data_IF_133257415938
#
_entry.id   IF_133257415938
#
_cell.length_a   1.000
_cell.length_b   1.000
_cell.length_c   1.000
_cell.angle_alpha   90.00
_cell.angle_beta   90.00
_cell.angle_gamma   90.00
#
_symmetry.space_group_name_H-M   'P 1'
#
loop_
_entity.id
_entity.type
_entity.pdbx_description
1 polymer ?
#
# COMPACT_ATOMS: atom_id res chain seq x y z
N UNK A 1 -26.90 33.07 22.90
CA UNK A 1 -26.16 33.44 21.92
C UNK A 1 -26.93 34.76 21.68
N UNK A 2 -25.44 35.90 21.26
CA UNK A 2 -25.87 37.15 20.89
C UNK A 2 -25.84 36.94 19.36
N UNK A 3 -26.77 37.94 19.05
CA UNK A 3 -27.08 38.07 17.09
C UNK A 3 -25.69 38.52 16.91
N UNK A 4 -25.32 37.99 15.64
CA UNK A 4 -23.94 38.55 14.63
C UNK A 4 -22.45 37.45 15.30
N UNK A 5 -22.70 36.97 16.46
CA UNK A 5 -21.60 36.10 16.76
C UNK A 5 -21.46 35.30 15.43
N UNK A 6 -20.31 34.51 15.57
CA UNK A 6 -19.65 33.60 14.67
C UNK A 6 -20.02 32.08 14.96
N UNK A 7 -20.94 31.75 13.80
CA UNK A 7 -21.47 29.87 14.73
C UNK A 7 -20.02 29.33 15.60
N UNK A 8 -20.15 28.53 16.59
CA UNK A 8 -19.24 27.86 16.81
C UNK A 8 -19.80 26.21 16.85
N UNK A 9 -18.72 25.53 16.60
CA UNK A 9 -18.62 24.12 16.28
C UNK A 9 -19.60 23.94 17.42
N UNK A 10 -20.80 23.35 17.39
CA UNK A 10 -21.36 22.68 19.16
C UNK A 10 -21.52 20.96 18.47
N UNK A 11 -21.70 20.11 19.33
CA UNK A 11 -21.34 18.70 19.88
C UNK A 11 -20.56 17.79 20.48
N UNK A 12 -20.44 16.79 20.60
CA UNK A 12 -19.83 15.85 21.69
C UNK A 12 -18.18 16.06 21.00
N UNK A 13 -18.10 16.02 20.00
CA UNK A 13 -16.57 15.64 19.49
C UNK A 13 -15.98 17.28 19.39
N UNK A 14 -16.62 18.23 18.71
CA UNK A 14 -15.98 19.47 19.37
C UNK A 14 -15.90 20.29 20.48
N UNK A 15 -16.43 19.62 21.82
CA UNK A 15 -16.20 19.96 23.30
C UNK A 15 -14.56 19.26 23.33
N UNK A 16 -14.63 17.48 22.95
CA UNK A 16 -13.90 16.60 23.63
C UNK A 16 -12.46 17.68 22.89
N UNK A 17 -12.40 17.69 21.44
CA UNK A 17 -11.21 18.09 21.00
C UNK A 17 -11.03 19.70 21.72
N UNK A 18 -11.55 20.42 22.23
CA UNK A 18 -11.42 22.01 22.90
C UNK A 18 -10.67 21.32 24.19
N UNK A 19 -11.36 20.34 25.35
CA UNK A 19 -10.62 19.96 26.16
C UNK A 19 -9.50 20.13 25.91
N UNK A 20 -8.96 19.02 25.20
CA UNK A 20 -7.41 18.25 24.51
C UNK A 20 -6.95 19.34 24.35
N UNK A 21 -6.96 20.61 23.93
CA UNK A 21 -6.37 21.70 23.50
C UNK A 21 -6.15 22.07 24.33
N UNK A 22 -7.18 22.68 24.95
CA UNK A 22 -6.92 23.49 25.98
C UNK A 22 -5.64 22.76 26.96
N UNK A 23 -5.38 21.52 26.96
CA UNK A 23 -4.19 20.41 27.79
C UNK A 23 -2.93 20.60 27.22
N UNK A 24 -2.74 21.56 26.27
CA UNK A 24 -1.73 20.98 24.63
C UNK A 24 -0.77 22.50 24.82
N UNK A 25 -0.70 22.99 26.28
CA UNK A 25 -0.26 24.60 26.48
C UNK A 25 0.94 24.84 25.85
N UNK A 26 1.76 24.14 25.92
CA UNK A 26 3.08 24.58 24.80
C UNK A 26 4.51 23.67 23.92
N UNK A 27 3.49 22.34 23.61
CA UNK A 27 4.31 21.61 23.18
C UNK A 27 4.62 21.71 21.48
N UNK A 28 6.07 21.75 20.87
CA UNK A 28 6.07 21.87 19.69
C UNK A 28 5.16 21.10 18.64
N UNK A 29 4.98 19.86 19.19
CA UNK A 29 3.72 18.74 18.91
C UNK A 29 2.60 19.46 19.01
N UNK A 30 2.11 20.19 19.31
CA UNK A 30 0.80 20.66 19.56
C UNK A 30 0.10 20.87 18.60
N UNK A 31 0.98 21.69 17.38
CA UNK A 31 0.31 21.95 16.16
C UNK A 31 0.02 20.71 15.12
N UNK A 32 0.61 19.99 15.46
CA UNK A 32 0.86 18.82 14.38
C UNK A 32 -0.41 18.11 14.97
N UNK A 33 -0.52 17.64 16.43
CA UNK A 33 -2.01 17.42 16.92
C UNK A 33 -3.19 18.17 16.33
N UNK A 34 -3.13 19.75 16.97
CA UNK A 34 -4.01 20.50 16.19
C UNK A 34 -5.10 19.92 14.94
N UNK A 35 -3.47 20.16 14.20
CA UNK A 35 -4.16 19.84 12.78
C UNK A 35 -4.65 18.40 12.51
N UNK A 36 -4.02 17.58 13.32
CA UNK A 36 -4.86 16.08 12.88
C UNK A 36 -6.20 15.87 13.70
N UNK A 37 -6.52 16.53 14.41
CA UNK A 37 -8.13 16.88 15.53
C UNK A 37 -9.21 17.63 14.22
N UNK A 38 -7.93 18.20 13.68
CA UNK A 38 -9.52 19.43 12.74
C UNK A 38 -9.38 18.31 11.58
N UNK A 39 -8.60 17.60 10.72
CA UNK A 39 -8.77 17.26 9.59
C UNK A 39 -9.77 15.46 9.91
N UNK A 40 -9.51 15.45 11.12
CA UNK A 40 -10.28 13.73 11.42
C UNK A 40 -11.85 14.50 11.69
N UNK A 41 -12.03 15.44 12.29
CA UNK A 41 -13.42 16.12 12.89
C UNK A 41 -14.23 16.52 11.67
N UNK A 42 -13.26 17.20 10.73
CA UNK A 42 -13.81 17.94 9.06
C UNK A 42 -13.81 16.80 7.67
N UNK A 43 -13.31 15.85 7.91
CA UNK A 43 -13.15 14.61 6.96
C UNK A 43 -14.83 13.55 7.00
N UNK A 44 -15.08 13.50 6.02
CA UNK A 44 -15.69 12.58 5.64
C UNK A 44 -15.60 11.01 6.55
N UNK A 45 -16.48 9.54 6.72
CA UNK A 45 -16.15 8.40 7.47
C UNK A 45 -15.46 7.70 5.85
N UNK A 46 -14.24 7.33 6.34
CA UNK A 46 -13.36 7.19 5.38
C UNK A 46 -11.81 8.04 5.13
N UNK A 47 -12.11 9.08 5.69
CA UNK A 47 -10.96 9.96 6.36
C UNK A 47 -9.32 10.57 5.92
N UNK A 48 -8.82 11.28 6.86
CA UNK A 48 -7.82 11.96 6.23
C UNK A 48 -6.96 11.05 6.64
N UNK A 49 -6.96 10.04 7.61
CA UNK A 49 -6.05 9.02 7.98
C UNK A 49 -4.47 8.48 7.67
N UNK A 50 -4.89 8.12 6.30
CA UNK A 50 -4.00 7.88 5.49
C UNK A 50 -2.89 8.69 4.99
N UNK A 51 -2.92 10.05 4.86
CA UNK A 51 -2.38 11.06 4.32
C UNK A 51 -1.95 11.27 5.75
N UNK A 52 -2.13 10.77 7.42
CA UNK A 52 -1.14 11.42 8.49
C UNK A 52 -0.54 10.23 8.46
N UNK A 53 -0.42 8.94 8.24
CA UNK A 53 0.47 7.92 7.73
C UNK A 53 1.88 8.25 6.79
N UNK A 54 1.54 8.93 6.11
CA UNK A 54 2.77 9.97 4.80
C UNK A 54 3.05 10.87 5.70
N UNK A 55 2.45 11.80 6.65
CA UNK A 55 2.52 13.10 7.21
C UNK A 55 3.76 12.05 7.90
N UNK A 56 3.73 11.06 8.83
CA UNK A 56 4.69 10.07 9.78
C UNK A 56 5.72 9.32 9.16
N UNK A 57 5.87 9.56 8.06
CA UNK A 57 6.99 9.08 7.15
C UNK A 57 7.90 10.10 6.96
N UNK A 58 6.68 10.82 6.09
CA UNK A 58 8.16 12.17 6.11
C UNK A 58 8.76 12.96 6.82
N UNK A 59 7.99 12.99 8.21
CA UNK A 59 8.44 13.24 9.61
C UNK A 59 9.74 12.24 10.53
N UNK A 60 10.07 11.18 9.29
CA UNK A 60 10.97 10.36 9.85
C UNK A 60 10.60 9.54 11.16
N UNK A 61 9.44 9.20 11.25
CA UNK A 61 8.88 8.14 12.34
C UNK A 61 8.71 6.82 11.85
N UNK A 62 9.42 6.32 12.48
CA UNK A 62 10.11 4.99 12.66
C UNK A 62 8.58 4.44 12.13
N UNK A 63 9.10 3.48 10.75
CA UNK A 63 8.21 2.78 10.16
C UNK A 63 7.28 1.62 10.78
N UNK A 64 7.64 1.21 11.82
CA UNK A 64 7.20 -0.08 12.38
C UNK A 64 5.88 0.39 13.15
N UNK A 65 5.91 2.04 13.43
CA UNK A 65 4.71 2.36 13.77
C UNK A 65 3.74 2.29 12.63
N UNK A 66 4.11 2.46 11.85
CA UNK A 66 2.52 2.08 10.81
C UNK A 66 1.57 1.03 11.35
N UNK A 67 -0.12 1.74 10.88
CA UNK A 67 -0.92 0.52 10.90
C UNK A 67 -0.79 -0.34 9.73
N UNK A 68 -1.14 -1.21 9.80
CA UNK A 68 -1.35 -2.85 9.29
C UNK A 68 -2.19 -2.21 8.01
N UNK A 69 -3.20 -1.96 8.14
CA UNK A 69 -3.58 -0.64 6.80
C UNK A 69 -2.93 0.10 5.78
N UNK A 70 -1.29 -0.08 6.07
CA UNK A 70 -1.02 1.37 5.52
C UNK A 70 -0.91 0.82 4.29
N UNK A 71 -0.34 -0.73 3.61
CA UNK A 71 -0.15 -1.06 2.37
C UNK A 71 -1.30 -1.04 1.85
N UNK A 72 -2.55 -0.71 1.94
CA UNK A 72 -3.95 -1.02 1.03
C UNK A 72 -4.25 0.46 0.84
N UNK A 73 -3.22 1.94 1.29
CA UNK A 73 -3.94 2.85 0.95
C UNK A 73 -2.72 3.79 -0.10
N UNK A 74 -2.82 4.42 -0.28
CA UNK A 74 -1.79 5.97 -0.50
C UNK A 74 -0.71 6.12 0.59
N UNK A 75 0.82 5.09 -0.24
CA UNK A 75 1.96 4.87 0.33
C UNK A 75 3.04 5.76 -0.43
N UNK A 76 4.01 6.01 0.56
CA UNK A 76 5.18 7.01 0.68
C UNK A 76 6.14 6.06 -0.37
N UNK A 77 6.69 6.38 -1.53
CA UNK A 77 7.33 6.26 -2.61
C UNK A 77 8.78 4.91 -1.81
N UNK A 78 9.26 5.53 -0.94
CA UNK A 78 10.14 4.36 -0.30
C UNK A 78 10.00 3.62 0.58
N UNK A 79 8.71 3.22 0.62
CA UNK A 79 8.38 2.13 0.57
C UNK A 79 7.76 0.89 -0.38
N UNK A 80 7.54 1.44 -1.32
CA UNK A 80 6.36 1.42 -3.01
C UNK A 80 7.36 -0.33 -3.30
N UNK A 81 8.28 -0.19 -3.18
CA UNK A 81 9.29 -1.40 -3.92
C UNK A 81 8.96 -2.44 -3.07
N UNK A 82 9.48 -2.61 -1.54
CA UNK A 82 9.23 -3.03 -0.56
C UNK A 82 7.57 -4.08 -0.27
N UNK A 83 6.65 -3.37 -0.64
CA UNK A 83 5.53 -3.98 -0.62
C UNK A 83 4.89 -4.04 -1.58
N UNK A 84 5.42 -3.74 -3.06
CA UNK A 84 5.09 -4.36 -4.27
C UNK A 84 5.84 -5.97 -4.33
N UNK A 85 7.57 -6.00 -3.58
CA UNK A 85 7.64 -7.69 -3.75
C UNK A 85 7.19 -8.02 -2.78
N UNK A 86 6.54 -7.65 -1.68
CA UNK A 86 5.50 -8.75 -0.97
C UNK A 86 4.42 -8.84 -1.17
N UNK A 87 3.43 -7.88 -2.20
CA UNK A 87 2.36 -8.27 -2.44
C UNK A 87 2.84 -9.62 -3.83
N UNK A 88 3.92 -9.86 -4.55
CA UNK A 88 4.29 -10.32 -5.65
C UNK A 88 4.31 -11.75 -4.85
N UNK A 89 5.29 -11.19 -4.15
CA UNK A 89 5.72 -12.80 -3.06
C UNK A 89 4.79 -13.62 -2.69
N UNK A 90 3.91 -12.90 -2.14
CA UNK A 90 2.77 -13.45 -1.84
C UNK A 90 1.59 -14.34 -2.43
N UNK A 91 1.25 -13.82 -3.81
CA UNK A 91 0.98 -14.31 -4.95
C UNK A 91 1.50 -15.56 -5.34
N UNK A 92 2.56 -15.89 -5.21
CA UNK A 92 3.42 -17.21 -5.61
C UNK A 92 3.54 -17.99 -4.61
N UNK A 93 3.67 -17.63 -3.38
CA UNK A 93 3.58 -18.80 -2.06
C UNK A 93 2.17 -19.59 -1.61
N UNK A 94 0.87 -18.90 -2.11
CA UNK A 94 -0.36 -19.22 -2.14
C UNK A 94 -0.32 -20.64 -3.53
N UNK A 95 0.24 -21.38 -2.75
CA UNK A 95 -0.07 -22.97 -3.34
C UNK A 95 -0.32 -23.99 -2.69
N UNK A 96 -1.37 -24.52 -3.80
CA UNK A 96 -2.09 -25.97 -3.05
C UNK A 96 -3.12 -25.89 -1.82
N UNK A 97 -4.11 -24.70 -1.16
CA UNK A 97 -5.19 -25.11 -0.85
C UNK A 97 -5.83 -25.36 -2.29
N UNK A 98 -5.96 -27.00 -2.30
CA UNK A 98 -6.85 -27.35 -3.35
C UNK A 98 -8.51 -27.52 -3.10
N UNK A 99 -8.81 -27.03 -2.12
CA UNK A 99 -10.18 -27.52 -0.88
C UNK A 99 -10.08 -25.42 0.12
N UNK A 100 -11.09 -24.88 -0.37
CA UNK A 100 -11.50 -24.09 0.42
C UNK A 100 -11.92 -22.59 -0.55
N UNK A 101 -11.55 -22.41 -1.82
CA UNK A 101 -11.59 -21.35 -2.52
C UNK A 101 -13.25 -21.29 -2.85
N UNK A 102 -14.09 -21.26 -1.99
CA UNK A 102 -15.77 -20.88 -2.38
C UNK A 102 -15.62 -19.97 -4.25
N UNK A 103 -16.76 -20.11 -4.64
CA UNK A 103 -16.80 -19.54 -6.24
C UNK A 103 -16.88 -18.18 -6.26
N UNK A 104 -15.96 -17.95 -7.22
CA UNK A 104 -15.08 -16.33 -7.31
C UNK A 104 -13.83 -16.59 -7.04
N UNK A 105 -13.12 -16.86 -6.19
CA UNK A 105 -12.26 -17.24 -5.74
C UNK A 105 -10.58 -17.08 -7.38
N UNK A 106 -9.92 -16.37 -7.03
CA UNK A 106 -8.63 -16.22 -8.23
C UNK A 106 -8.09 -17.89 -8.26
N UNK A 107 -8.15 -18.65 -9.31
CA UNK A 107 -7.18 -19.66 -10.00
C UNK A 107 -5.81 -19.24 -9.63
N UNK A 108 -5.24 -20.15 -9.42
CA UNK A 108 -3.74 -20.77 -9.29
C UNK A 108 -2.86 -19.56 -10.45
N UNK A 109 -3.26 -20.15 -11.96
CA UNK A 109 -3.19 -19.54 -12.79
C UNK A 109 -3.17 -17.68 -13.29
N UNK A 110 -4.47 -17.32 -12.50
CA UNK A 110 -4.22 -15.81 -12.52
C UNK A 110 -3.52 -15.20 -11.83
N UNK A 111 -3.15 -15.64 -10.30
CA UNK A 111 -2.16 -15.48 -9.06
C UNK A 111 -1.28 -14.96 -9.66
N UNK A 112 -0.39 -16.48 -10.12
CA UNK A 112 0.89 -16.47 -10.73
C UNK A 112 0.90 -15.11 -11.83
N UNK A 113 0.05 -15.19 -12.63
CA UNK A 113 0.22 -14.09 -13.92
C UNK A 113 -0.04 -12.68 -13.06
N UNK A 114 -0.84 -12.54 -12.14
CA UNK A 114 -0.72 -11.07 -11.44
C UNK A 114 0.47 -10.98 -10.63
N UNK A 115 1.20 -11.96 -10.09
CA UNK A 115 2.66 -11.74 -9.44
C UNK A 115 3.51 -11.39 -10.87
N UNK A 116 3.43 -12.10 -11.76
CA UNK A 116 4.22 -12.01 -13.13
C UNK A 116 4.59 -10.66 -13.05
N UNK A 117 3.16 -10.15 -13.70
CA UNK A 117 2.53 -8.77 -13.68
C UNK A 117 3.41 -7.66 -12.79
N UNK A 118 3.26 -7.53 -11.45
CA UNK A 118 3.68 -7.48 -10.59
C UNK A 118 6.22 -7.24 -10.75
N UNK A 119 6.29 -8.17 -10.90
CA UNK A 119 7.44 -8.29 -11.35
C UNK A 119 8.11 -8.30 -12.36
N UNK A 120 7.64 -7.87 -13.45
CA UNK A 120 8.01 -6.82 -14.52
C UNK A 120 7.83 -5.22 -14.20
N UNK A 121 6.69 -4.90 -13.61
CA UNK A 121 7.00 -3.28 -13.36
C UNK A 121 8.17 -3.26 -12.27
N UNK A 122 8.72 -4.48 -11.47
CA UNK A 122 9.60 -3.76 -10.56
C UNK A 122 10.77 -4.06 -10.93
N UNK A 123 10.77 -4.18 -12.70
CA UNK A 123 11.67 -4.70 -13.27
C UNK A 123 12.55 -5.94 -12.94
N UNK A 124 11.84 -6.74 -12.12
CA UNK A 124 12.45 -8.64 -11.85
C UNK A 124 12.36 -8.84 -13.46
N UNK A 125 12.73 -8.43 -14.48
CA UNK A 125 12.29 -9.49 -15.77
C UNK A 125 12.72 -11.07 -15.38
N UNK A 126 13.96 -11.59 -14.88
CA UNK A 126 14.32 -12.74 -14.75
C UNK A 126 13.15 -13.71 -14.56
N UNK A 127 12.48 -13.09 -12.87
CA UNK A 127 11.64 -13.99 -12.55
C UNK A 127 10.44 -13.70 -12.90
N UNK A 128 9.80 -13.24 -13.61
CA UNK A 128 8.60 -12.99 -14.81
C UNK A 128 8.68 -14.00 -16.28
N UNK A 129 10.52 -14.28 -16.49
CA UNK A 129 9.94 -14.97 -17.34
C UNK A 129 9.76 -16.62 -16.80
N UNK A 130 10.38 -16.59 -15.86
CA UNK A 130 10.61 -17.81 -14.77
C UNK A 130 8.64 -18.20 -14.66
N UNK A 131 7.68 -17.09 -14.15
CA UNK A 131 6.78 -17.39 -13.77
C UNK A 131 5.65 -17.51 -15.46
N UNK A 132 5.94 -16.70 -16.78
CA UNK A 132 5.63 -17.33 -17.77
C UNK A 132 5.53 -18.47 -18.30
N UNK A 133 7.00 -19.08 -18.25
CA UNK A 133 7.40 -20.51 -18.47
C UNK A 133 6.45 -21.57 -17.37
N UNK A 134 6.34 -21.31 -16.02
CA UNK A 134 5.22 -22.18 -15.49
C UNK A 134 4.17 -22.06 -15.76
N UNK A 135 3.05 -20.71 -16.36
CA UNK A 135 1.98 -20.67 -17.07
C UNK A 135 2.32 -21.22 -18.41
N UNK A 136 3.21 -21.78 -18.89
CA UNK A 136 3.52 -22.88 -20.12
C UNK A 136 3.01 -21.02 -21.45
N UNK A 137 3.30 -19.87 -21.31
CA UNK A 137 3.46 -18.71 -21.94
C UNK A 137 4.49 -18.70 -22.41
N UNK A 138 5.51 -19.74 -23.21
CA UNK A 138 6.40 -19.66 -23.61
C UNK A 138 6.39 -18.59 -24.74
N UNK A 139 5.83 -17.72 -25.35
CA UNK A 139 5.52 -16.79 -26.65
C UNK A 139 6.35 -15.58 -25.40
N UNK A 140 5.26 -15.26 -24.33
CA UNK A 140 5.91 -13.96 -23.92
C UNK A 140 6.84 -14.20 -22.70
N UNK A 141 7.00 -15.28 -22.16
CA UNK A 141 9.34 -15.53 -21.72
C UNK A 141 10.19 -15.14 -22.68
N UNK A 142 10.04 -15.49 -24.24
CA UNK A 142 10.97 -15.44 -24.62
C UNK A 142 11.21 -13.92 -25.51
N UNK A 143 9.83 -13.48 -25.55
CA UNK A 143 9.87 -12.04 -26.23
C UNK A 143 10.18 -10.97 -25.39
N UNK A 144 10.94 -11.11 -23.35
CA UNK A 144 10.65 -10.57 -22.79
C UNK A 144 12.47 -10.82 -22.34
N UNK A 145 12.54 -11.77 -22.58
CA UNK A 145 14.21 -12.61 -21.62
C UNK A 145 15.60 -11.97 -22.28
N UNK A 146 15.43 -11.33 -23.73
CA UNK A 146 16.48 -10.32 -24.21
C UNK A 146 16.81 -9.11 -23.15
N UNK A 147 15.65 -8.88 -22.32
CA UNK A 147 15.78 -7.45 -21.09
C UNK A 147 16.31 -8.01 -20.22
N UNK A 148 16.59 -9.29 -20.13
CA UNK A 148 17.83 -9.68 -18.89
C UNK A 148 18.94 -10.09 -19.40
N UNK A 149 19.71 -10.61 -20.68
CA UNK A 149 20.33 -10.30 -21.03
C UNK A 149 20.58 -11.98 -22.16
N UNK A 150 21.41 -11.13 -23.47
CA UNK A 150 21.55 -12.09 -24.29
C UNK A 150 21.70 -14.06 -24.08
N UNK A 151 22.15 -14.10 -22.91
CA UNK A 151 22.86 -15.07 -22.29
C UNK A 151 21.77 -16.20 -21.98
N UNK A 152 21.29 -15.34 -20.88
CA UNK A 152 19.63 -15.46 -20.14
C UNK A 152 18.57 -16.10 -21.16
N UNK A 153 18.50 -14.93 -22.75
CA UNK A 153 17.73 -15.83 -24.10
C UNK A 153 18.41 -17.38 -24.03
N UNK A 154 19.60 -16.86 -24.79
CA UNK A 154 19.88 -18.23 -25.04
C UNK A 154 19.41 -20.07 -24.39
N UNK A 155 19.73 -19.83 -23.14
CA UNK A 155 19.41 -20.74 -22.27
C UNK A 155 18.11 -21.05 -22.19
N UNK A 156 17.27 -20.43 -22.28
CA UNK A 156 15.81 -20.22 -22.48
C UNK A 156 15.20 -20.88 -23.64
N UNK A 157 15.66 -20.32 -24.90
CA UNK A 157 15.62 -21.11 -26.02
C UNK A 157 15.86 -22.58 -26.07
N UNK A 158 16.97 -22.92 -25.67
CA UNK A 158 17.34 -24.74 -25.71
C UNK A 158 17.07 -25.38 -24.12
N UNK A 159 15.17 -24.58 -23.83
CA UNK A 159 15.26 -25.61 -22.30
C UNK A 159 13.75 -26.89 -23.13
#
# INVERSE_FOLDING_TARGET
>A
MVPGSPPLLCGKVSRDIKQELDKLTSPPDARAKKLRWFSDCFSPPGGSSNLWDLVSVISGQDDSQLPPGYSKGIVHMKHLLRLKTSDARELTIVQMSKFGGGIGAPSREERLRDAAEIHLRLGHIQRYCELMVELGQWDKALSVAPGVSMKYWNKLTHR
#
